data_IF_568062110526
#
_entry.id   IF_568062110526
#
_cell.length_a   1.000
_cell.length_b   1.000
_cell.length_c   1.000
_cell.angle_alpha   90.00
_cell.angle_beta   90.00
_cell.angle_gamma   90.00
#
_symmetry.space_group_name_H-M   'P 1'
#
loop_
_entity.id
_entity.type
_entity.pdbx_description
1 polymer ?
#
# COMPACT_ATOMS: atom_id res chain seq x y z
N UNK A 1 9.78 0.78 0.51
CA UNK A 1 9.18 0.01 1.35
C UNK A 1 10.08 -1.08 1.95
N UNK A 2 11.17 -1.89 2.10
CA UNK A 2 12.55 -2.34 2.59
C UNK A 2 13.60 -1.61 3.24
N UNK A 3 13.97 -0.41 2.69
CA UNK A 3 15.03 0.29 3.35
C UNK A 3 14.18 2.14 4.07
N UNK A 4 13.00 1.78 4.38
CA UNK A 4 12.30 2.52 5.12
C UNK A 4 11.14 2.48 5.87
N UNK A 5 10.60 1.44 5.79
CA UNK A 5 10.06 0.40 7.24
C UNK A 5 10.43 0.29 8.23
N UNK A 6 9.92 0.46 9.58
CA UNK A 6 10.26 -0.63 11.15
C UNK A 6 10.24 -2.07 11.10
N UNK A 7 9.84 -2.70 9.99
CA UNK A 7 9.29 -4.02 9.46
C UNK A 7 10.28 -4.61 8.60
N UNK A 8 11.23 -4.59 7.95
CA UNK A 8 12.06 -5.07 6.75
C UNK A 8 12.16 -6.26 6.58
N UNK A 9 11.97 -7.07 7.94
CA UNK A 9 11.86 -8.79 8.03
C UNK A 9 10.55 -9.04 7.36
N UNK A 10 9.35 -8.31 7.49
CA UNK A 10 8.55 -8.25 7.03
C UNK A 10 7.87 -8.65 5.12
N UNK A 11 9.04 -7.82 4.52
CA UNK A 11 9.44 -7.88 3.17
C UNK A 11 9.37 -9.22 2.59
N UNK A 12 10.85 -10.17 3.51
CA UNK A 12 10.76 -11.06 3.13
C UNK A 12 9.69 -12.39 3.43
N UNK A 13 9.16 -12.41 4.49
CA UNK A 13 8.00 -12.79 4.81
C UNK A 13 7.21 -13.32 3.76
N UNK A 14 6.68 -11.75 3.33
CA UNK A 14 5.69 -11.56 2.32
C UNK A 14 5.60 -12.11 0.95
N UNK A 15 7.36 -12.02 0.83
CA UNK A 15 8.20 -11.99 -0.97
C UNK A 15 8.37 -14.05 -1.21
N UNK A 16 9.09 -14.31 -0.10
CA UNK A 16 9.28 -15.38 0.03
C UNK A 16 9.02 -16.20 1.17
N UNK A 17 8.06 -15.90 1.96
CA UNK A 17 7.17 -17.16 2.88
C UNK A 17 8.13 -17.05 4.29
N UNK A 18 7.27 -17.17 5.40
CA UNK A 18 7.36 -16.70 6.51
C UNK A 18 9.37 -16.93 7.26
N UNK A 19 9.00 -18.57 7.01
CA UNK A 19 10.29 -18.76 7.07
C UNK A 19 11.64 -17.98 6.56
N UNK A 20 11.26 -16.93 5.68
CA UNK A 20 12.25 -16.12 5.24
C UNK A 20 12.87 -14.79 6.09
N UNK A 21 12.06 -14.94 6.60
CA UNK A 21 12.24 -13.78 7.89
C UNK A 21 13.71 -14.21 8.75
N UNK A 22 14.19 -15.12 8.45
CA UNK A 22 15.59 -15.17 8.92
C UNK A 22 16.56 -14.91 8.42
N UNK A 23 16.42 -14.44 6.67
CA UNK A 23 17.29 -13.66 6.17
C UNK A 23 17.26 -12.57 6.00
N UNK A 24 16.14 -11.96 6.85
CA UNK A 24 15.85 -10.29 6.94
C UNK A 24 17.57 -9.25 6.98
N UNK A 25 17.95 -8.55 6.01
CA UNK A 25 18.81 -7.69 5.96
C UNK A 25 18.43 -6.61 5.20
N UNK A 26 18.83 -5.39 6.15
CA UNK A 26 18.85 -4.08 5.52
C UNK A 26 19.20 -3.74 4.34
N UNK A 27 19.73 -4.78 4.11
CA UNK A 27 20.86 -4.47 2.19
C UNK A 27 20.19 -6.05 1.99
N UNK A 28 18.72 -6.20 1.29
CA UNK A 28 19.18 -7.30 0.63
C UNK A 28 19.86 -7.55 -0.46
N UNK A 29 20.15 -8.82 -0.84
CA UNK A 29 20.90 -8.99 -1.88
C UNK A 29 19.75 -8.78 -3.18
N UNK A 30 20.66 -8.81 -5.08
CA UNK A 30 19.78 -8.57 -6.11
C UNK A 30 18.86 -9.31 -5.78
N UNK A 31 18.99 -10.86 -5.85
CA UNK A 31 18.12 -11.73 -5.98
C UNK A 31 16.79 -11.45 -5.29
N UNK A 32 17.18 -11.08 -3.63
CA UNK A 32 16.01 -10.62 -2.85
C UNK A 32 15.42 -9.62 -3.64
N UNK A 33 15.69 -8.46 -4.27
CA UNK A 33 15.42 -7.62 -4.47
C UNK A 33 14.45 -7.76 -5.79
N UNK A 34 15.15 -8.46 -6.78
CA UNK A 34 14.23 -9.19 -8.14
C UNK A 34 12.88 -9.89 -7.59
N UNK A 35 13.15 -10.31 -6.38
CA UNK A 35 11.47 -11.29 -5.73
C UNK A 35 10.40 -10.20 -5.53
N UNK A 36 11.40 -9.21 -4.70
CA UNK A 36 10.45 -7.79 -3.56
C UNK A 36 9.73 -7.27 -4.99
N UNK A 37 10.64 -6.80 -6.15
CA UNK A 37 9.85 -6.35 -7.01
C UNK A 37 8.73 -7.04 -7.94
N UNK A 38 9.24 -8.57 -8.61
CA UNK A 38 7.91 -9.03 -8.93
C UNK A 38 6.71 -9.41 -7.85
N UNK A 39 6.68 -9.61 -7.05
CA UNK A 39 5.52 -9.80 -5.86
C UNK A 39 5.28 -8.44 -5.56
N UNK A 40 5.96 -7.02 -5.85
CA UNK A 40 5.11 -6.11 -5.69
C UNK A 40 4.02 -5.54 -6.65
N UNK A 41 2.50 -4.87 -6.31
CA UNK A 41 1.77 -4.98 -7.20
C UNK A 41 2.29 -3.39 -7.96
N UNK A 42 2.64 -2.89 -7.86
CA UNK A 42 3.75 -1.78 -8.68
C UNK A 42 4.23 -2.14 -9.74
N UNK A 43 4.60 -3.25 -9.88
CA UNK A 43 5.23 -4.28 -10.74
C UNK A 43 3.89 -4.56 -11.97
N UNK A 44 2.85 -4.80 -11.54
CA UNK A 44 1.58 -5.19 -12.35
C UNK A 44 0.71 -3.86 -12.29
N UNK A 45 1.24 -2.54 -12.19
CA UNK A 45 0.24 -1.80 -12.48
C UNK A 45 -0.42 -1.52 -13.54
N UNK A 46 -0.01 -1.95 -15.24
CA UNK A 46 -0.24 -1.57 -16.07
C UNK A 46 -1.58 -2.60 -16.00
N UNK A 47 -1.79 -3.94 -15.18
CA UNK A 47 -3.22 -4.76 -15.37
C UNK A 47 -3.98 -3.84 -14.77
N UNK A 48 -4.32 -2.96 -13.84
CA UNK A 48 -5.00 -2.02 -13.00
C UNK A 48 -6.39 -1.63 -13.78
N UNK A 49 -7.44 -2.41 -13.83
CA UNK A 49 -8.84 -1.67 -14.62
C UNK A 49 -9.45 -1.21 -13.87
N UNK A 50 -9.71 -1.09 -12.29
CA UNK A 50 -10.37 -1.18 -11.15
C UNK A 50 -10.26 0.01 -11.14
N UNK A 51 -11.22 1.06 -10.35
CA UNK A 51 -11.30 2.52 -10.18
C UNK A 51 -10.46 2.11 -8.71
N UNK A 52 -9.61 2.72 -7.73
CA UNK A 52 -8.70 2.18 -6.34
C UNK A 52 -8.89 3.61 -5.43
N UNK A 53 -9.59 3.46 -4.33
CA UNK A 53 -9.38 4.14 -3.36
C UNK A 53 -8.57 3.88 -2.15
N UNK A 54 -7.38 5.11 -2.19
CA UNK A 54 -5.96 4.83 -1.35
C UNK A 54 -6.01 5.59 0.02
N UNK A 55 -6.57 4.62 0.90
CA UNK A 55 -6.29 5.36 2.58
C UNK A 55 -4.86 5.34 3.67
N UNK A 56 -4.20 5.89 3.51
CA UNK A 56 -2.89 6.16 3.97
C UNK A 56 -2.81 6.55 5.55
N UNK A 57 -2.81 6.05 6.73
CA UNK A 57 -1.85 6.89 7.67
C UNK A 57 -0.47 7.39 7.34
N UNK A 58 -0.53 8.75 8.11
CA UNK A 58 0.78 9.72 7.57
C UNK A 58 1.91 9.19 8.59
N UNK A 59 1.83 9.40 9.86
CA UNK A 59 2.73 8.46 11.33
C UNK A 59 2.94 6.74 10.82
N UNK A 60 2.53 6.15 9.66
CA UNK A 60 2.64 4.41 9.21
C UNK A 60 4.25 4.62 9.16
N UNK A 61 4.75 3.82 9.98
CA UNK A 61 6.21 3.08 10.01
C UNK A 61 6.23 2.02 9.41
N UNK A 62 5.10 1.09 9.71
CA UNK A 62 4.94 -0.23 9.22
C UNK A 62 4.68 -0.36 7.90
N UNK A 63 3.74 0.04 7.12
CA UNK A 63 3.76 0.59 5.26
C UNK A 63 3.47 1.62 5.12
N UNK A 64 5.40 2.85 5.16
CA UNK A 64 5.14 4.04 5.05
C UNK A 64 4.61 4.52 3.50
N UNK A 65 3.56 5.51 4.14
CA UNK A 65 2.64 6.27 2.94
C UNK A 65 3.97 6.74 1.65
N UNK A 66 4.31 6.98 1.45
CA UNK A 66 5.51 7.00 0.28
C UNK A 66 4.78 6.08 -0.84
N UNK A 67 5.09 4.69 -0.05
CA UNK A 67 4.45 3.64 -1.17
C UNK A 67 3.40 3.82 -1.85
N UNK A 68 2.43 4.30 -1.27
CA UNK A 68 0.99 4.10 -1.33
C UNK A 68 0.91 4.98 -2.68
N UNK A 69 1.50 6.82 -2.09
CA UNK A 69 1.55 7.67 -2.90
C UNK A 69 2.23 7.66 -4.27
N UNK A 70 3.54 6.70 -4.49
CA UNK A 70 4.22 6.49 -5.79
C UNK A 70 2.60 5.43 -6.41
N UNK A 71 2.13 4.42 -5.86
CA UNK A 71 1.25 3.72 -6.46
C UNK A 71 -0.05 4.77 -7.42
N UNK A 72 -0.44 5.39 -6.15
CA UNK A 72 -1.44 6.23 -6.82
C UNK A 72 -1.32 7.14 -8.09
N UNK A 73 0.48 7.74 -8.28
CA UNK A 73 0.93 8.37 -9.46
C UNK A 73 0.89 7.94 -10.15
N UNK A 74 2.10 6.20 -10.36
CA UNK A 74 1.96 5.34 -11.32
C UNK A 74 0.86 5.12 -11.87
N UNK A 75 -0.84 4.80 -10.80
CA UNK A 75 -1.66 4.45 -11.76
C UNK A 75 -2.37 5.57 -12.62
N UNK A 76 -2.06 6.94 -12.05
CA UNK A 76 -2.45 8.22 -13.07
C UNK A 76 -2.03 8.27 -13.99
N UNK A 77 -0.01 7.71 -14.36
CA UNK A 77 -0.01 8.17 -15.29
C UNK A 77 -0.11 7.23 -16.29
N UNK A 78 -0.91 5.97 -16.51
CA UNK A 78 -1.26 5.31 -16.87
C UNK A 78 -2.95 5.68 -17.57
N UNK A 79 -3.41 6.80 -16.58
CA UNK A 79 -4.84 6.91 -17.11
C UNK A 79 -6.00 6.11 -16.06
N UNK A 80 -5.41 5.63 -14.89
CA UNK A 80 -6.12 5.02 -13.78
C UNK A 80 -6.74 5.64 -12.63
N UNK A 81 -8.17 5.55 -12.00
CA UNK A 81 -8.83 6.17 -11.89
C UNK A 81 -8.58 6.13 -10.36
N UNK A 82 -8.03 6.93 -9.42
CA UNK A 82 -7.64 7.00 -7.75
C UNK A 82 -7.97 7.91 -7.11
N UNK A 83 -8.70 7.63 -6.28
CA UNK A 83 -8.24 8.90 -4.95
C UNK A 83 -7.81 8.29 -4.09
N UNK A 84 -6.77 9.28 -3.33
CA UNK A 84 -5.82 9.41 -2.19
C UNK A 84 -6.24 9.85 -1.05
N UNK A 85 -6.60 9.34 0.17
CA UNK A 85 -6.38 10.18 1.52
C UNK A 85 -5.81 9.87 2.21
N UNK A 86 -5.00 10.97 2.84
CA UNK A 86 -3.75 10.50 3.96
C UNK A 86 -4.68 11.42 5.11
N UNK A 87 -4.01 10.85 6.62
CA UNK A 87 -4.57 10.89 7.47
C UNK A 87 -3.22 11.04 7.89
N UNK A 88 -2.86 12.30 8.07
CA UNK A 88 -1.57 12.90 8.98
C UNK A 88 -1.06 12.51 10.11
N UNK A 89 -1.98 12.18 11.49
CA UNK A 89 -2.24 11.58 12.26
C UNK A 89 -2.03 10.12 12.13
N UNK A 90 -2.33 9.57 11.66
CA UNK A 90 -2.65 8.15 12.28
C UNK A 90 -1.38 7.10 11.62
N UNK A 91 -1.71 6.23 11.98
CA UNK A 91 -0.28 5.23 12.17
C UNK A 91 -0.46 4.10 11.28
N UNK A 92 -0.33 2.65 11.48
CA UNK A 92 -0.66 1.72 10.56
C UNK A 92 -1.85 1.28 10.68
N UNK A 93 -2.94 1.71 11.71
CA UNK A 93 -3.78 1.55 11.82
C UNK A 93 -4.87 3.16 11.53
N UNK A 94 -6.20 3.01 10.89
CA UNK A 94 -6.51 4.50 10.72
C UNK A 94 -8.04 4.51 12.09
N UNK A 95 -7.73 4.74 13.05
CA UNK A 95 -8.33 4.61 14.38
C UNK A 95 -8.82 5.83 15.23
N UNK A 96 -8.01 6.63 14.32
CA UNK A 96 -8.60 7.99 15.31
C UNK A 96 -9.96 8.87 15.13
N UNK A 97 -10.88 8.44 15.97
CA UNK A 97 -12.11 8.55 15.43
C UNK A 97 -12.21 9.58 14.51
N UNK A 98 -12.15 10.61 14.31
CA UNK A 98 -12.39 11.84 12.97
C UNK A 98 -12.27 10.74 11.73
N UNK A 99 -10.83 10.45 11.88
CA UNK A 99 -9.98 9.72 10.44
C UNK A 99 -10.90 8.46 10.50
N UNK A 100 -11.51 7.50 11.58
CA UNK A 100 -11.97 5.92 11.06
C UNK A 100 -13.26 6.62 10.72
N UNK A 101 -14.23 7.35 11.10
CA UNK A 101 -15.54 7.81 10.56
C UNK A 101 -14.81 7.99 9.45
N UNK A 102 -14.29 9.17 8.71
CA UNK A 102 -14.05 9.73 7.45
C UNK A 102 -13.24 8.53 6.39
N UNK A 103 -13.05 7.76 6.74
CA UNK A 103 -12.11 6.29 6.39
C UNK A 103 -13.41 5.70 5.72
N UNK A 104 -14.62 4.91 6.58
CA UNK A 104 -15.55 4.63 6.64
C UNK A 104 -16.80 5.32 5.55
N UNK A 105 -17.15 6.22 5.86
CA UNK A 105 -17.69 7.41 5.25
C UNK A 105 -17.12 7.49 3.61
N UNK A 106 -16.02 7.49 3.31
CA UNK A 106 -15.19 7.49 2.11
C UNK A 106 -15.38 5.90 1.45
N UNK A 107 -15.44 4.65 1.92
CA UNK A 107 -15.24 3.57 1.34
C UNK A 107 -16.70 3.36 0.92
N UNK A 108 -17.43 3.77 1.60
CA UNK A 108 -19.06 3.63 1.28
C UNK A 108 -19.58 4.71 0.13
N UNK A 109 -19.16 5.91 0.13
CA UNK A 109 -19.31 6.52 -0.87
C UNK A 109 -18.09 5.94 -2.13
N UNK A 110 -17.28 5.95 -2.08
CA UNK A 110 -16.90 5.28 -3.63
C UNK A 110 -17.37 3.42 -3.60
N UNK A 111 -17.76 2.74 -2.89
CA UNK A 111 -18.45 1.56 -3.48
C UNK A 111 -19.50 2.20 -4.10
N UNK A 112 -20.72 2.83 -3.32
CA UNK A 112 -22.15 3.39 -3.84
C UNK A 112 -21.82 3.67 -5.76
N UNK A 113 -20.09 4.44 -5.77
CA UNK A 113 -19.96 5.13 -6.67
C UNK A 113 -19.77 3.86 -8.13
N UNK A 114 -19.15 2.94 -7.80
CA UNK A 114 -18.38 2.13 -8.86
C UNK A 114 -19.00 0.31 -8.39
N UNK A 115 -19.44 0.55 -7.65
CA UNK A 115 -19.98 -1.23 -7.16
C UNK A 115 -21.25 -1.23 -7.83
N UNK A 116 -21.82 -1.89 -9.12
CA UNK A 116 -23.37 -2.11 -9.59
C UNK A 116 -23.91 -2.45 -8.52
N UNK A 117 -25.26 -2.02 -8.41
CA UNK A 117 -26.21 -2.75 -7.65
C UNK A 117 -26.80 -3.87 -8.18
N UNK A 118 -26.54 -5.03 -7.66
CA UNK A 118 -27.12 -6.29 -7.92
C UNK A 118 -28.06 -6.95 -7.72
#
# INVERSE_FOLDING_TARGET
MIGTTDIPDWCYAVACGTEARRLASESPSLDHLRIFHQKSPIAHISKVKAPLLMLLGGADLRVPMSNGLQYARALRERGGEVKTIMFPEDTHEIDIPRSDFESFLNMGVWFKKYLKQI
#
